data_IF_391120221472
#
_entry.id   IF_391120221472
#
_cell.length_a   1.000
_cell.length_b   1.000
_cell.length_c   1.000
_cell.angle_alpha   90.00
_cell.angle_beta   90.00
_cell.angle_gamma   90.00
#
_symmetry.space_group_name_H-M   'P 1'
#
loop_
_entity.id
_entity.type
_entity.pdbx_description
1 polymer ?
#
# COMPACT_ATOMS: atom_id res chain seq x y z
N UNK A 1 18.34 -15.10 -5.88
CA UNK A 1 17.86 -13.66 -5.19
C UNK A 1 18.80 -13.09 -6.08
N UNK A 2 17.97 -11.95 -6.44
CA UNK A 2 19.07 -11.06 -6.94
C UNK A 2 18.18 -9.46 -6.69
N UNK A 3 19.10 -7.93 -6.66
CA UNK A 3 19.27 -6.98 -5.84
C UNK A 3 18.32 -5.65 -7.06
N UNK A 4 17.04 -5.18 -6.74
CA UNK A 4 16.38 -4.91 -7.71
C UNK A 4 15.77 -3.52 -7.53
N UNK A 5 15.16 -2.70 -7.82
CA UNK A 5 14.67 -1.36 -7.47
C UNK A 5 13.67 -1.80 -7.24
N UNK A 6 12.50 -1.23 -6.54
CA UNK A 6 11.06 -1.24 -6.44
C UNK A 6 10.47 -1.03 -7.28
N UNK A 7 10.83 0.29 -8.62
CA UNK A 7 10.19 0.08 -9.81
C UNK A 7 10.28 -0.78 -10.50
N UNK A 8 11.81 -1.77 -10.60
CA UNK A 8 11.97 -2.63 -11.40
C UNK A 8 11.46 -3.67 -10.82
N UNK A 9 10.63 -4.02 -9.81
CA UNK A 9 9.63 -5.09 -9.20
C UNK A 9 8.03 -4.95 -9.82
N UNK A 10 7.66 -3.78 -9.69
CA UNK A 10 6.58 -3.67 -10.49
C UNK A 10 6.41 -3.48 -11.64
N UNK A 11 7.79 -3.09 -12.51
CA UNK A 11 7.32 -3.36 -14.21
C UNK A 11 7.89 -4.83 -14.25
N UNK A 12 8.69 -5.60 -13.79
CA UNK A 12 8.27 -7.03 -14.03
C UNK A 12 7.40 -7.55 -14.14
N UNK A 13 6.69 -7.60 -12.27
CA UNK A 13 5.45 -8.15 -12.44
C UNK A 13 4.34 -7.76 -13.49
N UNK A 14 4.30 -6.45 -14.21
CA UNK A 14 2.86 -5.95 -15.09
C UNK A 14 3.75 -6.76 -16.29
N UNK A 15 5.21 -6.93 -16.41
CA UNK A 15 5.57 -7.19 -17.51
C UNK A 15 5.69 -9.05 -17.84
N UNK A 16 5.50 -9.70 -16.62
CA UNK A 16 5.68 -11.28 -16.54
C UNK A 16 3.69 -11.34 -16.63
N UNK A 17 2.64 -10.80 -16.32
CA UNK A 17 1.33 -11.09 -16.41
C UNK A 17 1.14 -10.58 -17.99
N UNK A 18 1.37 -9.63 -18.58
CA UNK A 18 1.45 -9.13 -20.02
C UNK A 18 1.53 -9.95 -20.85
N UNK A 19 3.12 -10.83 -20.63
CA UNK A 19 3.35 -12.06 -21.87
C UNK A 19 2.41 -13.61 -20.82
N UNK A 20 1.97 -13.79 -20.01
CA UNK A 20 1.30 -14.65 -19.69
C UNK A 20 -0.55 -14.52 -20.43
N UNK A 21 -0.84 -13.62 -20.03
CA UNK A 21 -2.29 -13.35 -20.52
C UNK A 21 -2.31 -11.85 -21.38
N UNK A 22 -2.87 -11.79 -22.76
CA UNK A 22 -3.01 -11.12 -23.92
C UNK A 22 -4.62 -10.17 -23.12
N UNK A 23 -5.16 -10.15 -22.23
CA UNK A 23 -6.14 -9.49 -21.86
C UNK A 23 -5.95 -8.66 -21.15
N UNK A 24 -4.66 -8.53 -20.24
CA UNK A 24 -3.82 -7.81 -19.56
C UNK A 24 -3.05 -6.58 -20.52
N UNK A 25 -3.32 -4.96 -19.96
CA UNK A 25 -2.95 -3.74 -20.51
C UNK A 25 -2.76 -2.87 -19.75
N UNK A 26 -1.51 -2.01 -19.68
CA UNK A 26 -1.33 -0.83 -19.20
C UNK A 26 -2.12 0.14 -19.84
N UNK A 27 -2.62 1.27 -18.98
CA UNK A 27 -3.12 2.31 -19.64
C UNK A 27 -2.89 3.96 -18.62
N UNK A 28 -2.40 4.66 -18.88
CA UNK A 28 -2.15 6.00 -17.84
C UNK A 28 -1.74 7.33 -18.87
N UNK A 29 -1.37 7.94 -17.75
CA UNK A 29 -0.82 9.41 -18.28
C UNK A 29 0.87 9.19 -18.79
N UNK A 30 1.28 9.16 -19.41
CA UNK A 30 2.78 9.17 -19.94
C UNK A 30 3.21 7.50 -19.57
N UNK A 31 2.38 6.56 -19.78
CA UNK A 31 3.28 5.28 -19.46
C UNK A 31 3.82 4.95 -20.58
N UNK A 32 3.44 5.41 -21.67
CA UNK A 32 4.02 4.54 -22.64
C UNK A 32 5.19 5.37 -23.14
N UNK A 33 5.57 6.38 -23.94
CA UNK A 33 6.18 7.04 -24.47
C UNK A 33 7.38 7.85 -23.86
N UNK A 34 6.38 8.37 -22.46
CA UNK A 34 7.52 8.82 -21.37
C UNK A 34 8.07 7.39 -21.01
N UNK A 35 8.07 6.21 -20.54
CA UNK A 35 8.41 5.33 -19.74
C UNK A 35 7.58 5.73 -18.31
N UNK A 36 6.36 6.00 -18.42
CA UNK A 36 6.46 6.55 -16.79
C UNK A 36 6.81 7.77 -15.86
N UNK A 37 6.17 8.09 -15.09
CA UNK A 37 6.89 9.52 -14.53
C UNK A 37 7.92 9.01 -13.48
N UNK A 38 7.68 7.77 -13.42
CA UNK A 38 8.54 6.98 -11.90
C UNK A 38 9.53 6.06 -12.87
N UNK A 39 9.36 5.74 -13.79
CA UNK A 39 10.12 4.87 -14.67
C UNK A 39 9.53 3.24 -14.66
N UNK A 40 8.33 3.28 -13.98
CA UNK A 40 7.61 2.08 -13.61
C UNK A 40 7.30 1.35 -15.34
N UNK A 41 6.97 1.95 -15.97
CA UNK A 41 6.61 1.22 -17.31
C UNK A 41 8.06 1.61 -18.23
N UNK A 42 9.08 1.81 -17.94
CA UNK A 42 10.28 1.80 -18.74
C UNK A 42 10.16 0.43 -19.41
N UNK A 43 10.56 0.97 -21.10
CA UNK A 43 10.78 -0.39 -21.77
C UNK A 43 9.27 -1.51 -22.30
N UNK A 44 7.92 -0.76 -22.06
CA UNK A 44 7.00 -1.70 -22.06
C UNK A 44 6.10 -1.39 -22.90
N UNK A 45 6.66 -0.35 -23.69
CA UNK A 45 6.21 -0.07 -25.17
C UNK A 45 6.53 -0.18 -25.84
N UNK A 46 7.72 -1.10 -26.11
CA UNK A 46 8.49 -1.04 -27.23
C UNK A 46 8.37 -3.18 -26.94
N UNK A 47 8.46 -3.77 -26.03
CA UNK A 47 7.68 -4.79 -25.79
C UNK A 47 6.64 -5.38 -26.23
N UNK A 48 5.69 -4.84 -25.90
CA UNK A 48 4.12 -5.00 -26.19
C UNK A 48 3.23 -4.07 -26.86
N UNK A 49 3.58 -3.01 -27.24
CA UNK A 49 3.34 -2.21 -28.79
C UNK A 49 2.41 -1.22 -28.07
N UNK A 50 1.57 -0.44 -28.98
CA UNK A 50 0.89 0.70 -28.89
C UNK A 50 -0.36 0.37 -28.51
N UNK A 51 -0.88 -1.22 -28.35
CA UNK A 51 -2.37 -1.47 -28.19
C UNK A 51 -2.21 -2.16 -26.68
N UNK A 52 -1.08 -2.24 -26.21
CA UNK A 52 -1.06 -2.72 -24.68
C UNK A 52 -0.13 -2.15 -23.86
N UNK A 53 -0.15 -0.77 -24.19
CA UNK A 53 0.76 0.38 -23.15
C UNK A 53 0.25 1.01 -23.98
N UNK A 54 -0.78 1.90 -23.41
CA UNK A 54 -1.37 3.24 -23.92
C UNK A 54 -1.54 4.24 -23.05
N UNK A 55 -0.96 5.67 -24.17
CA UNK A 55 -1.03 7.05 -22.82
C UNK A 55 -2.22 7.42 -23.39
N UNK A 56 -3.11 7.90 -22.32
CA UNK A 56 -4.37 8.50 -21.69
C UNK A 56 -3.97 9.72 -21.89
N UNK A 57 -4.70 10.92 -22.25
CA UNK A 57 -5.07 12.56 -22.16
C UNK A 57 -5.04 12.39 -20.45
N UNK A 58 -4.56 13.56 -20.37
CA UNK A 58 -5.07 13.92 -18.54
C UNK A 58 -6.48 14.38 -18.08
N UNK A 59 -7.05 12.94 -17.88
CA UNK A 59 -8.78 12.99 -17.83
C UNK A 59 -9.00 11.87 -16.85
N UNK A 60 -8.86 11.87 -15.62
CA UNK A 60 -8.62 10.73 -14.99
C UNK A 60 -10.46 9.86 -14.36
N UNK A 61 -11.21 10.42 -14.58
CA UNK A 61 -12.46 10.40 -14.77
C UNK A 61 -12.62 9.55 -16.04
N UNK A 62 -12.13 10.02 -17.24
CA UNK A 62 -12.47 9.34 -18.53
C UNK A 62 -11.94 8.34 -18.76
N UNK A 63 -10.35 8.07 -18.53
CA UNK A 63 -9.85 7.13 -18.67
C UNK A 63 -10.01 5.97 -17.49
N UNK A 64 -10.28 6.35 -16.19
CA UNK A 64 -10.62 5.29 -15.50
C UNK A 64 -11.91 4.74 -15.52
N UNK A 65 -12.85 5.71 -15.89
CA UNK A 65 -14.49 4.53 -16.89
C UNK A 65 -14.28 3.34 -17.96
N UNK A 66 -13.12 3.99 -18.81
CA UNK A 66 -12.50 3.53 -20.23
C UNK A 66 -12.60 1.87 -19.58
N UNK A 67 -11.39 2.18 -18.40
CA UNK A 67 -10.49 0.59 -17.86
C UNK A 67 -11.52 -0.04 -17.60
N UNK A 68 -12.80 0.35 -16.12
CA UNK A 68 -13.91 -0.24 -15.43
C UNK A 68 -14.55 -1.07 -16.95
N UNK A 69 -14.89 -0.13 -17.77
CA UNK A 69 -15.96 -0.46 -18.94
C UNK A 69 -14.63 -1.89 -19.57
N UNK A 70 -13.69 -1.87 -19.39
CA UNK A 70 -13.01 -3.21 -20.56
C UNK A 70 -12.56 -4.08 -19.40
N UNK A 71 -12.72 -3.97 -18.22
CA UNK A 71 -12.71 -5.05 -17.05
C UNK A 71 -14.19 -5.92 -16.82
N UNK A 72 -15.05 -4.92 -17.10
CA UNK A 72 -16.27 -5.61 -16.75
C UNK A 72 -16.23 -6.38 -18.62
N UNK A 73 -16.35 -6.14 -19.69
CA UNK A 73 -16.16 -6.51 -20.68
C UNK A 73 -15.06 -7.78 -21.15
N UNK A 74 -14.40 -8.08 -19.50
CA UNK A 74 -13.15 -9.51 -19.89
C UNK A 74 -11.66 -9.02 -19.88
N UNK A 75 -11.35 -8.11 -20.16
CA UNK A 75 -10.08 -7.77 -20.44
C UNK A 75 -9.50 -7.12 -18.87
N UNK A 76 -8.37 -7.13 -18.91
CA UNK A 76 -7.45 -6.88 -17.33
C UNK A 76 -6.70 -6.22 -17.27
N UNK A 77 -7.38 -4.62 -17.14
CA UNK A 77 -6.56 -3.51 -17.37
C UNK A 77 -5.95 -3.00 -16.21
N UNK A 78 -4.48 -2.59 -16.44
CA UNK A 78 -4.08 -1.67 -14.89
C UNK A 78 -3.55 -0.63 -15.25
N UNK A 79 -4.52 0.65 -14.64
CA UNK A 79 -4.66 1.99 -14.63
C UNK A 79 -3.28 2.19 -13.81
N UNK A 80 -2.90 3.05 -14.37
CA UNK A 80 -1.94 4.09 -14.06
C UNK A 80 -2.48 5.32 -13.13
N UNK A 81 -2.32 5.89 -12.44
CA UNK A 81 -2.55 7.03 -11.96
C UNK A 81 -0.70 8.15 -11.62
N UNK A 82 -0.62 9.46 -12.27
CA UNK A 82 0.45 9.71 -11.80
C UNK A 82 0.32 10.05 -10.33
N UNK A 83 -0.44 10.04 -9.36
CA UNK A 83 -0.75 10.11 -8.42
C UNK A 83 -1.78 9.55 -7.38
N UNK A 84 -2.17 8.83 -6.23
CA UNK A 84 -3.50 8.13 -6.08
C UNK A 84 -3.75 10.12 -5.47
N UNK A 85 -3.63 11.26 -5.47
CA UNK A 85 -3.84 12.74 -5.02
C UNK A 85 -5.04 13.08 -6.58
N UNK A 86 -4.65 12.73 -7.52
CA UNK A 86 -5.25 13.21 -8.50
C UNK A 86 -6.20 12.06 -8.96
N UNK A 87 -6.28 11.05 -8.69
CA UNK A 87 -7.30 9.93 -8.66
C UNK A 87 -8.70 9.82 -7.81
N UNK A 88 -8.59 11.04 -7.11
CA UNK A 88 -9.94 11.64 -6.49
C UNK A 88 -10.60 12.48 -7.44
N UNK A 89 -10.46 12.53 -8.44
CA UNK A 89 -11.07 13.25 -9.96
C UNK A 89 -11.93 11.82 -10.30
N UNK A 90 -11.32 10.52 -10.26
CA UNK A 90 -11.98 9.26 -10.84
C UNK A 90 -13.38 8.58 -9.49
N UNK A 91 -13.36 8.93 -8.39
CA UNK A 91 -13.89 8.62 -7.76
C UNK A 91 -14.95 7.70 -7.59
N UNK A 92 -15.51 8.62 -8.55
CA UNK A 92 -17.13 7.73 -8.76
C UNK A 92 -17.32 6.74 -9.82
N UNK A 93 -16.25 7.05 -10.39
CA UNK A 93 -15.71 5.19 -11.18
C UNK A 93 -15.85 4.53 -10.05
N UNK A 94 -14.47 4.58 -9.75
CA UNK A 94 -13.94 3.69 -8.35
C UNK A 94 -15.09 3.60 -7.39
N UNK A 95 -16.20 3.89 -6.81
CA UNK A 95 -16.91 4.25 -5.71
C UNK A 95 -17.95 3.43 -6.27
N UNK A 96 -18.64 4.14 -7.00
CA UNK A 96 -19.91 3.74 -7.62
C UNK A 96 -19.97 2.83 -8.74
N UNK A 97 -19.48 2.55 -9.62
CA UNK A 97 -18.95 1.74 -10.90
C UNK A 97 -18.62 0.16 -10.63
N UNK A 98 -17.04 0.42 -10.35
CA UNK A 98 -16.08 -0.83 -10.49
C UNK A 98 -16.56 -1.22 -8.95
N UNK A 99 -16.33 -0.73 -7.78
CA UNK A 99 -17.16 -1.34 -6.66
C UNK A 99 -18.00 -2.16 -6.46
N UNK A 100 -19.33 -1.85 -7.34
CA UNK A 100 -20.53 -2.11 -6.66
C UNK A 100 -20.98 -3.25 -7.73
N UNK A 101 -20.13 -2.90 -8.91
CA UNK A 101 -21.27 -3.81 -10.59
C UNK A 101 -21.27 -4.98 -10.11
N UNK A 102 -20.45 -5.53 -9.09
CA UNK A 102 -20.50 -7.41 -8.92
C UNK A 102 -21.47 -7.83 -7.94
N UNK A 103 -21.75 -6.78 -7.15
CA UNK A 103 -23.34 -6.75 -5.88
C UNK A 103 -24.22 -6.37 -6.83
N UNK A 104 -24.32 -5.30 -8.29
CA UNK A 104 -25.72 -4.55 -8.22
C UNK A 104 -26.13 -5.49 -9.76
N UNK A 105 -25.35 -6.79 -10.30
CA UNK A 105 -25.60 -7.56 -10.76
C UNK A 105 -25.71 -8.89 -10.49
N UNK A 106 -25.86 -8.84 -9.45
CA UNK A 106 -26.33 -10.42 -8.74
C UNK A 106 -25.21 -11.75 -9.14
N UNK A 107 -23.70 -10.86 -8.72
CA UNK A 107 -22.67 -11.70 -8.91
C UNK A 107 -22.14 -12.24 -10.43
N UNK A 108 -22.69 -11.63 -11.34
CA UNK A 108 -22.60 -11.92 -13.09
C UNK A 108 -21.66 -10.91 -13.54
N UNK A 109 -21.54 -9.69 -13.55
CA UNK A 109 -20.41 -9.17 -13.63
C UNK A 109 -19.44 -8.48 -12.67
N UNK A 110 -18.24 -9.33 -12.58
CA UNK A 110 -16.83 -8.32 -12.10
C UNK A 110 -16.66 -7.32 -12.80
N UNK A 111 -15.51 -7.05 -11.86
CA UNK A 111 -14.44 -5.44 -12.54
C UNK A 111 -13.04 -5.87 -11.93
N UNK A 112 -11.92 -6.58 -12.67
CA UNK A 112 -10.73 -7.11 -12.90
C UNK A 112 -9.89 -6.61 -13.44
N UNK A 113 -9.74 -4.89 -12.47
CA UNK A 113 -9.01 -4.55 -12.76
C UNK A 113 -8.06 -3.51 -11.58
N UNK A 114 -6.85 -3.60 -11.85
CA UNK A 114 -5.38 -2.98 -10.78
C UNK A 114 -5.59 -1.78 -11.24
N UNK A 115 -5.96 -0.65 -9.97
CA UNK A 115 -5.65 0.61 -9.88
C UNK A 115 -4.14 0.93 -9.10
N UNK A 116 -3.29 1.36 -9.79
CA UNK A 116 -2.07 1.68 -9.35
C UNK A 116 -1.40 2.73 -9.94
N UNK A 117 -0.46 3.22 -8.33
CA UNK A 117 0.24 4.54 -8.43
C UNK A 117 1.02 5.24 -7.47
N UNK A 118 1.62 6.22 -7.03
CA UNK A 118 2.76 6.82 -6.01
C UNK A 118 1.22 7.25 -5.04
N UNK A 119 1.58 6.82 -3.73
CA UNK A 119 0.47 7.72 -3.13
C UNK A 119 1.34 8.32 -1.65
N UNK A 120 0.72 8.85 -0.92
CA UNK A 120 1.20 9.33 0.74
C UNK A 120 1.96 10.54 -0.15
N UNK A 121 3.31 11.23 1.19
CA UNK A 121 3.82 11.94 0.65
C UNK A 121 5.04 11.80 0.21
N UNK A 122 5.93 12.78 -0.84
CA UNK A 122 7.51 12.69 -1.02
C UNK A 122 7.83 14.11 -0.99
N UNK A 123 9.34 14.16 -1.99
CA UNK A 123 10.12 15.00 -1.60
C UNK A 123 9.30 16.66 -2.43
N UNK A 124 8.67 17.42 -1.49
CA UNK A 124 8.50 18.76 -1.52
C UNK A 124 7.03 18.93 -2.76
N UNK A 125 6.11 18.13 -2.75
CA UNK A 125 4.87 17.81 -3.50
C UNK A 125 3.69 18.59 -2.84
N UNK A 126 3.99 19.56 -1.96
CA UNK A 126 2.65 20.31 -0.95
C UNK A 126 1.55 19.55 -1.00
N UNK A 127 0.91 20.25 -0.48
CA UNK A 127 -0.01 20.07 0.17
C UNK A 127 -1.46 18.58 -0.75
N UNK A 128 -1.19 19.28 -1.49
CA UNK A 128 -2.32 18.86 -2.89
C UNK A 128 -1.86 17.31 -3.33
N UNK A 129 -0.44 17.13 -3.17
CA UNK A 129 0.13 16.22 -3.66
C UNK A 129 0.95 15.12 -2.86
N UNK A 130 0.27 15.15 -1.55
CA UNK A 130 1.26 14.20 -0.41
C UNK A 130 -0.11 13.66 0.59
N UNK A 131 -1.39 13.43 0.18
CA UNK A 131 -1.87 12.09 1.14
C UNK A 131 -1.95 10.98 0.77
N UNK A 132 -2.31 10.29 2.00
CA UNK A 132 -2.06 8.88 2.14
C UNK A 132 -4.05 8.61 1.94
N UNK A 133 -3.99 7.48 1.11
CA UNK A 133 -5.59 7.33 0.61
C UNK A 133 -6.06 5.92 1.39
N UNK A 134 -5.04 5.32 1.46
CA UNK A 134 -5.10 3.84 2.41
C UNK A 134 -6.49 3.83 2.57
N UNK A 135 -6.81 4.48 3.88
CA UNK A 135 -8.30 4.68 4.67
C UNK A 135 -9.52 5.49 3.99
N UNK A 136 -9.05 5.98 3.00
CA UNK A 136 -10.15 6.32 2.07
C UNK A 136 -11.06 5.46 1.48
N UNK A 137 -10.36 4.40 0.89
CA UNK A 137 -10.88 3.22 -0.24
C UNK A 137 -10.77 2.12 0.52
N UNK A 138 -10.04 2.31 1.49
CA UNK A 138 -10.35 0.68 2.67
C UNK A 138 -11.47 0.90 3.36
N UNK A 139 -12.76 1.78 3.42
CA UNK A 139 -13.84 1.68 3.52
C UNK A 139 -14.48 1.60 2.77
N UNK A 140 -14.34 1.32 1.26
CA UNK A 140 -15.16 1.07 0.44
C UNK A 140 -15.63 -0.55 0.48
N UNK A 141 -17.34 -0.97 0.25
CA UNK A 141 -17.06 -2.56 0.22
C UNK A 141 -17.03 -2.76 -1.26
N UNK A 142 -16.32 -4.27 -1.69
CA UNK A 142 -16.36 -4.49 -2.91
C UNK A 142 -15.14 -3.89 -3.62
N UNK A 143 -14.01 -3.43 -2.82
CA UNK A 143 -12.23 -3.37 -3.26
C UNK A 143 -11.66 -4.15 -2.47
N UNK A 144 -10.16 -4.05 -2.73
CA UNK A 144 -9.23 -4.63 -2.23
C UNK A 144 -8.23 -3.62 -2.18
N UNK A 145 -7.53 -3.20 -1.00
CA UNK A 145 -6.66 -2.42 -0.76
C UNK A 145 -5.02 -2.69 -0.45
N UNK A 146 -4.33 -2.77 -1.27
CA UNK A 146 -3.07 -3.21 -1.18
C UNK A 146 -1.42 -2.28 -0.99
N UNK A 147 -0.55 -2.59 -0.10
CA UNK A 147 0.13 -1.24 0.26
C UNK A 147 1.52 -1.93 0.43
N UNK A 148 2.32 -2.17 -0.81
CA UNK A 148 3.42 -2.92 -0.53
C UNK A 148 4.41 -1.86 0.31
N UNK A 149 5.68 -2.37 0.74
CA UNK A 149 6.67 -1.98 1.72
C UNK A 149 8.58 -2.05 1.00
N UNK A 150 8.50 -3.22 0.00
CA UNK A 150 9.71 -3.39 -0.30
C UNK A 150 9.18 -3.93 -1.53
N UNK A 151 9.95 -4.32 -1.99
CA UNK A 151 9.89 -4.70 -3.88
C UNK A 151 9.29 -6.53 -3.87
N UNK A 152 9.84 -7.35 -2.98
CA UNK A 152 9.85 -8.49 -3.31
C UNK A 152 8.22 -8.65 -2.98
N UNK A 153 7.43 -7.74 -1.98
CA UNK A 153 6.18 -7.57 -1.11
C UNK A 153 5.28 -7.18 -3.08
N UNK A 154 5.66 -6.01 -3.38
CA UNK A 154 5.53 -5.59 -4.33
C UNK A 154 4.99 -5.91 -5.60
N UNK A 155 6.53 -6.92 -6.21
CA UNK A 155 6.49 -7.86 -7.33
C UNK A 155 5.34 -9.26 -6.94
N UNK A 156 5.42 -9.73 -5.86
CA UNK A 156 4.12 -11.13 -5.41
C UNK A 156 2.57 -10.39 -5.13
N UNK A 157 2.24 -9.54 -4.82
CA UNK A 157 1.13 -8.98 -4.64
C UNK A 157 0.56 -8.41 -5.85
N UNK A 158 1.54 -7.75 -6.71
CA UNK A 158 0.74 -6.58 -7.68
C UNK A 158 0.34 -7.99 -8.83
N UNK A 159 1.33 -9.07 -8.96
CA UNK A 159 1.30 -10.16 -9.81
C UNK A 159 -0.05 -10.80 -9.08
N UNK A 160 -0.96 -11.24 -7.97
CA UNK A 160 -1.69 -11.79 -7.41
C UNK A 160 -2.68 -10.79 -7.89
N UNK A 161 -2.98 -9.41 -7.46
CA UNK A 161 -3.92 -8.07 -7.84
C UNK A 161 -3.67 -8.37 -8.88
N UNK A 162 -3.26 -8.59 -10.09
CA UNK A 162 -3.30 -8.68 -11.48
C UNK A 162 -4.56 -9.92 -12.08
N UNK A 163 -4.36 -10.97 -11.24
CA UNK A 163 -4.82 -12.46 -11.21
C UNK A 163 -6.44 -12.62 -10.70
N UNK A 164 -6.53 -11.29 -9.62
CA UNK A 164 -7.68 -11.47 -9.05
C UNK A 164 -8.83 -10.98 -9.52
N UNK A 165 -9.74 -12.02 -9.74
CA UNK A 165 -11.25 -12.17 -10.73
C UNK A 165 -12.25 -11.36 -10.22
N UNK A 166 -12.38 -11.19 -9.51
CA UNK A 166 -13.78 -10.38 -8.86
C UNK A 166 -13.78 -8.92 -8.47
N UNK A 167 -13.37 -8.15 -7.76
CA UNK A 167 -13.18 -6.73 -7.71
C UNK A 167 -12.37 -6.22 -8.15
N UNK A 168 -12.55 -4.77 -8.33
CA UNK A 168 -11.02 -4.08 -8.35
C UNK A 168 -10.11 -3.86 -7.08
N UNK A 169 -8.74 -3.90 -7.67
CA UNK A 169 -7.68 -3.63 -6.36
C UNK A 169 -7.04 -2.82 -6.32
N UNK A 170 -6.87 -1.82 -5.77
CA UNK A 170 -6.22 -0.44 -5.75
C UNK A 170 -4.50 -0.74 -4.91
N UNK A 171 -3.56 -0.48 -5.60
CA UNK A 171 -2.61 -0.80 -5.53
C UNK A 171 -1.48 0.73 -4.96
N UNK A 172 -1.22 0.83 -3.74
CA UNK A 172 -0.64 1.86 -3.36
C UNK A 172 0.89 1.66 -3.09
N UNK A 173 1.65 2.57 -4.18
CA UNK A 173 3.06 2.53 -4.12
C UNK A 173 3.57 3.93 -3.21
N UNK A 174 4.52 3.38 -2.28
CA UNK A 174 4.89 4.61 -1.69
C UNK A 174 6.34 5.40 -2.36
N UNK A 175 6.07 6.78 -2.43
CA UNK A 175 6.67 7.14 -3.92
C UNK A 175 7.93 7.38 -3.55
N UNK A 176 8.31 7.67 -2.35
CA UNK A 176 9.54 7.69 -1.64
C UNK A 176 10.68 6.79 -1.77
N UNK A 177 9.56 4.90 -2.03
CA UNK A 177 10.08 4.12 -2.51
C UNK A 177 10.54 3.65 -3.42
N UNK A 178 10.34 3.93 -4.63
CA UNK A 178 10.74 3.46 -6.42
C UNK A 178 11.77 3.03 -6.67
N UNK A 179 13.10 4.09 -5.66
CA UNK A 179 14.38 3.33 -5.96
C UNK A 179 15.16 2.51 -5.07
N UNK A 180 14.52 2.22 -3.72
CA UNK A 180 14.83 1.27 -2.74
C UNK A 180 15.19 -0.02 -3.65
N UNK A 181 15.95 -0.40 -3.08
CA UNK A 181 16.60 -2.19 -3.35
C UNK A 181 16.21 -2.75 -2.47
N UNK A 182 15.36 -4.45 -3.17
CA UNK A 182 15.24 -5.75 -2.34
C UNK A 182 15.80 -6.66 -3.01
N UNK A 183 15.62 -7.33 -2.19
CA UNK A 183 16.19 -8.89 -2.55
C UNK A 183 14.66 -9.15 -3.53
N UNK A 184 14.77 -9.56 -4.99
CA UNK A 184 13.52 -10.48 -5.42
C UNK A 184 14.38 -11.64 -5.93
N UNK A 185 13.33 -12.65 -5.89
CA UNK A 185 13.92 -14.00 -6.70
C UNK A 185 13.32 -13.96 -8.12
N UNK A 186 13.96 -14.63 -8.77
CA UNK A 186 14.24 -14.95 -10.33
C UNK A 186 12.78 -15.47 -10.77
N UNK A 187 12.25 -16.71 -9.99
CA UNK A 187 11.48 -17.79 -9.87
C UNK A 187 10.10 -17.44 -9.56
N UNK A 188 9.02 -17.30 -10.28
CA UNK A 188 7.75 -17.42 -10.74
C UNK A 188 7.38 -17.55 -8.77
N UNK A 189 6.35 -16.05 -8.46
CA UNK A 189 5.95 -16.14 -6.90
C UNK A 189 4.97 -15.38 -7.35
N UNK A 190 3.72 -15.48 -6.16
CA UNK A 190 2.69 -14.82 -5.71
C UNK A 190 2.71 -14.66 -4.48
N UNK A 191 1.73 -13.58 -3.82
CA UNK A 191 1.62 -13.32 -2.24
C UNK A 191 -0.11 -13.40 -2.38
N UNK A 192 -0.36 -13.89 -1.48
CA UNK A 192 -2.04 -13.99 -1.32
C UNK A 192 -2.63 -12.47 -0.83
N UNK A 193 -3.28 -11.95 -1.08
CA UNK A 193 -3.80 -10.40 -0.60
C UNK A 193 -4.69 -10.94 0.22
N UNK A 194 -4.37 -10.42 1.80
CA UNK A 194 -4.96 -10.51 3.24
C UNK A 194 -3.65 -11.11 3.76
N UNK A 195 -2.33 -10.96 3.89
CA UNK A 195 -1.61 -11.92 4.53
C UNK A 195 -0.77 -11.03 4.72
N UNK A 196 -0.55 -10.64 5.92
CA UNK A 196 0.34 -9.83 6.62
C UNK A 196 1.72 -10.80 6.88
N UNK A 197 2.92 -9.86 6.85
CA UNK A 197 4.38 -10.56 7.65
C UNK A 197 4.67 -10.33 8.43
N UNK A 198 5.51 -11.09 9.43
CA UNK A 198 6.65 -11.06 10.54
C UNK A 198 8.26 -10.40 9.98
N UNK A 199 7.84 -9.46 9.76
CA UNK A 199 9.62 -8.62 9.24
C UNK A 199 10.37 -9.02 10.10
N UNK A 200 10.37 -9.07 11.16
CA UNK A 200 11.35 -9.05 12.53
C UNK A 200 10.33 -9.86 13.73
N UNK A 201 10.92 -11.22 14.41
CA UNK A 201 10.45 -11.63 15.48
C UNK A 201 10.82 -10.41 17.00
N UNK A 202 9.95 -10.63 17.65
CA UNK A 202 10.04 -10.23 18.91
C UNK A 202 8.95 -10.92 20.03
N UNK A 203 9.44 -10.28 21.47
CA UNK A 203 8.39 -10.72 22.29
C UNK A 203 8.05 -9.75 23.27
N UNK A 204 8.59 -8.52 23.43
CA UNK A 204 8.19 -7.34 24.06
C UNK A 204 7.44 -6.17 23.95
N UNK A 205 7.11 -6.18 22.80
CA UNK A 205 6.18 -5.07 21.84
C UNK A 205 5.89 -5.55 20.73
N UNK A 206 5.20 -5.59 20.07
CA UNK A 206 4.54 -5.44 18.21
C UNK A 206 4.58 -3.53 18.00
N UNK A 207 5.08 -3.91 17.08
CA UNK A 207 4.97 -2.75 16.33
C UNK A 207 4.40 -2.98 14.48
N UNK A 208 3.43 -2.29 14.12
CA UNK A 208 2.70 -2.62 12.73
C UNK A 208 2.84 -1.74 12.35
N UNK A 209 3.08 -2.01 10.76
CA UNK A 209 3.17 -0.69 10.05
C UNK A 209 2.84 -1.04 8.55
N UNK A 210 2.92 -0.29 7.13
CA UNK A 210 2.81 -0.38 6.05
C UNK A 210 3.23 0.39 5.16
N UNK A 211 3.54 0.34 3.57
CA UNK A 211 4.33 0.92 2.86
C UNK A 211 5.33 1.95 3.53
N UNK A 212 5.98 2.60 2.74
CA UNK A 212 7.13 3.47 3.43
C UNK A 212 7.32 3.61 4.86
N UNK A 213 6.03 3.48 5.92
CA UNK A 213 6.48 3.51 7.31
C UNK A 213 6.85 2.30 7.88
N UNK A 214 7.05 1.03 7.34
CA UNK A 214 7.55 -0.61 8.12
C UNK A 214 9.52 0.48 7.63
N UNK A 215 10.03 1.22 7.19
CA UNK A 215 11.00 2.14 7.19
C UNK A 215 11.78 1.94 8.84
N UNK A 216 10.53 3.09 8.93
CA UNK A 216 10.38 3.35 10.11
C UNK A 216 10.52 2.58 11.46
N UNK A 217 9.62 1.68 11.10
CA UNK A 217 9.13 0.64 12.25
C UNK A 217 10.31 -0.18 12.34
N UNK A 218 10.90 -0.89 11.22
CA UNK A 218 12.59 -1.17 11.57
C UNK A 218 13.70 -0.58 12.22
N UNK A 219 13.04 0.81 11.60
CA UNK A 219 14.60 1.59 12.65
C UNK A 219 14.35 1.16 13.67
N UNK A 220 12.83 1.53 14.29
CA UNK A 220 12.52 1.69 15.80
C UNK A 220 12.97 0.29 16.59
N UNK A 221 13.15 -0.54 15.93
CA UNK A 221 13.15 -2.10 16.25
C UNK A 221 14.62 -2.53 16.38
N UNK A 222 15.41 -1.48 15.30
CA UNK A 222 17.13 -1.65 15.51
C UNK A 222 17.76 -0.74 16.83
N UNK A 223 17.14 0.29 16.89
CA UNK A 223 17.20 1.30 18.05
C UNK A 223 16.67 0.80 19.55
N UNK A 224 15.44 0.16 19.11
CA UNK A 224 15.10 -0.57 20.72
C UNK A 224 16.07 -1.98 21.29
N UNK A 225 16.68 -2.56 20.01
CA UNK A 225 17.85 -3.53 20.18
C UNK A 225 18.69 -3.01 21.23
N UNK A 226 19.31 -2.30 20.92
CA UNK A 226 20.16 -1.51 21.66
C UNK A 226 20.44 -0.89 23.41
N UNK A 227 18.30 -1.42 23.44
CA UNK A 227 18.54 -1.13 24.73
C UNK A 227 18.02 -2.57 25.71
N UNK A 228 18.21 -3.46 24.79
CA UNK A 228 17.63 -4.82 24.60
C UNK A 228 16.02 -5.08 25.06
N UNK A 229 15.18 -4.20 24.03
CA UNK A 229 13.77 -4.48 24.05
C UNK A 229 13.62 -5.29 22.27
N UNK A 230 13.19 -6.17 22.86
CA UNK A 230 12.79 -7.23 21.54
C UNK A 230 11.46 -7.25 20.51
N UNK A 231 11.76 -5.92 19.69
CA UNK A 231 10.55 -5.50 19.22
C UNK A 231 10.21 -6.52 17.53
N UNK A 232 8.87 -6.62 17.85
CA UNK A 232 8.25 -7.75 16.25
C UNK A 232 7.48 -6.69 15.92
N UNK A 233 7.56 -6.48 14.78
CA UNK A 233 8.32 -6.42 13.23
C UNK A 233 6.98 -6.88 12.33
N UNK A 234 5.72 -6.37 12.00
CA UNK A 234 4.54 -7.25 11.20
C UNK A 234 4.22 -5.55 9.94
N UNK A 235 4.71 -6.20 8.96
CA UNK A 235 3.74 -5.38 7.89
C UNK A 235 2.81 -6.42 7.45
N UNK A 236 1.16 -5.27 7.33
CA UNK A 236 0.64 -5.25 6.93
C UNK A 236 0.29 -6.07 5.42
N UNK A 237 0.94 -5.42 5.02
CA UNK A 237 1.28 -5.67 3.04
C UNK A 237 -0.47 -5.26 2.39
N UNK A 238 -1.32 -5.56 3.45
CA UNK A 238 -2.98 -5.63 2.41
C UNK A 238 -4.15 -4.66 3.42
N UNK A 239 -4.26 -3.73 3.44
CA UNK A 239 -4.92 -2.76 4.17
C UNK A 239 -6.74 -3.61 4.05
N UNK A 240 -7.08 -4.14 2.95
CA UNK A 240 -8.36 -4.93 2.79
C UNK A 240 -8.27 -5.76 1.69
N UNK A 241 -8.70 -6.85 1.91
CA UNK A 241 -8.78 -7.31 3.66
C UNK A 241 -7.30 -7.36 4.59
N UNK A 242 -7.50 -6.53 5.92
CA UNK A 242 -6.64 -7.09 6.64
C UNK A 242 -6.54 -7.59 7.29
N UNK A 243 -4.91 -8.22 7.92
CA UNK A 243 -4.81 -9.90 8.54
C UNK A 243 -4.40 -9.39 9.77
N UNK A 244 -5.36 -9.23 10.43
CA UNK A 244 -5.44 -8.44 12.31
C UNK A 244 -5.21 -9.59 12.68
N UNK A 245 -5.45 -11.07 12.51
CA UNK A 245 -5.53 -12.25 13.38
C UNK A 245 -3.90 -12.54 13.24
N UNK A 246 -3.03 -12.13 12.32
CA UNK A 246 -1.66 -12.47 12.73
C UNK A 246 -0.98 -11.25 13.74
N UNK A 247 -1.87 -10.06 13.51
CA UNK A 247 -1.79 -8.69 14.42
C UNK A 247 -2.09 -9.37 15.73
N UNK A 248 -2.61 -9.88 16.01
CA UNK A 248 -3.88 -10.61 17.24
C UNK A 248 -2.29 -11.94 17.87
N UNK A 249 -2.11 -12.46 17.40
CA UNK A 249 -1.25 -13.20 17.81
C UNK A 249 0.12 -13.13 18.59
N UNK A 250 0.43 -12.16 17.59
CA UNK A 250 1.94 -10.90 18.26
C UNK A 250 1.16 -10.42 19.43
N UNK A 251 0.44 -10.11 19.98
CA UNK A 251 0.09 -9.08 20.35
C UNK A 251 -0.20 -10.43 22.07
N UNK A 252 -0.70 -11.38 21.87
CA UNK A 252 -0.87 -12.56 22.64
C UNK A 252 0.27 -12.95 23.40
N UNK A 253 1.38 -12.43 21.84
CA UNK A 253 2.96 -12.81 22.48
C UNK A 253 3.58 -11.99 23.36
N UNK A 254 2.83 -10.33 23.13
CA UNK A 254 3.82 -9.38 23.69
C UNK A 254 3.45 -8.47 24.37
N UNK A 255 2.04 -8.71 24.92
CA UNK A 255 0.98 -7.94 25.45
C UNK A 255 1.21 -6.15 24.98
N UNK A 256 1.87 -5.79 24.05
CA UNK A 256 1.80 -4.21 23.68
C UNK A 256 1.84 -4.31 22.06
N UNK A 257 1.00 -3.27 21.73
CA UNK A 257 0.90 -2.94 20.62
C UNK A 257 1.03 -0.84 20.08
N UNK A 258 2.04 -1.13 19.20
CA UNK A 258 2.02 0.21 18.50
C UNK A 258 2.09 -0.17 16.87
N UNK A 259 1.40 1.17 16.34
CA UNK A 259 0.82 0.92 15.16
C UNK A 259 1.49 2.46 14.30
N UNK A 260 1.99 2.21 13.36
CA UNK A 260 2.80 3.40 12.41
C UNK A 260 2.30 3.43 11.34
N UNK A 261 2.09 5.20 11.16
CA UNK A 261 1.39 5.03 9.35
C UNK A 261 1.54 6.56 9.45
N UNK A 262 1.55 6.91 7.96
CA UNK A 262 1.60 8.02 7.24
C UNK A 262 0.29 8.80 7.52
N UNK A 263 -0.68 8.20 7.65
CA UNK A 263 -2.00 8.96 7.58
C UNK A 263 -2.56 9.76 8.64
N UNK A 264 -3.23 10.53 8.69
CA UNK A 264 -4.19 11.41 9.57
C UNK A 264 -4.37 10.68 10.77
N UNK A 265 -5.04 11.11 11.94
CA UNK A 265 -5.02 10.01 12.97
C UNK A 265 -6.37 10.06 12.65
N UNK A 266 -7.74 10.82 12.24
CA UNK A 266 -9.09 10.57 12.28
C UNK A 266 -9.25 9.47 11.18
N UNK A 267 -10.26 8.63 11.60
CA UNK A 267 -10.55 7.08 11.04
C UNK A 267 -9.07 6.81 9.59
N UNK A 268 -7.96 6.55 10.27
CA UNK A 268 -6.91 5.81 9.62
C UNK A 268 -7.57 4.23 9.96
N UNK A 269 -6.10 3.98 9.05
CA UNK A 269 -5.99 2.41 9.04
C UNK A 269 -6.11 2.19 10.37
N UNK A 270 -4.92 2.41 11.32
CA UNK A 270 -4.39 2.26 12.97
C UNK A 270 -5.63 2.41 13.64
N UNK A 271 -6.73 3.10 13.16
CA UNK A 271 -7.67 3.58 14.40
C UNK A 271 -8.92 2.07 13.99
N UNK A 272 -8.97 1.38 12.82
CA UNK A 272 -9.77 0.33 12.91
C UNK A 272 -8.75 -1.23 13.34
N UNK A 273 -7.65 -1.10 13.15
CA UNK A 273 -6.82 -2.11 13.79
C UNK A 273 -6.87 -2.05 15.59
N UNK A 274 -6.78 -1.12 15.75
CA UNK A 274 -6.77 -0.78 17.09
C UNK A 274 -8.34 -1.26 17.67
N UNK A 275 -9.53 -0.94 17.27
CA UNK A 275 -10.27 -1.15 17.76
C UNK A 275 -10.53 -2.82 17.72
N UNK A 276 -9.80 -3.63 16.69
CA UNK A 276 -9.99 -5.00 16.62
C UNK A 276 -9.18 -5.35 17.56
N UNK A 277 -8.28 -5.10 17.88
CA UNK A 277 -7.32 -5.59 18.88
C UNK A 277 -7.68 -5.26 20.10
N UNK A 278 -8.36 -4.14 20.63
CA UNK A 278 -9.23 -3.70 21.67
C UNK A 278 -10.40 -4.44 22.17
N UNK A 279 -10.80 -4.98 20.54
CA UNK A 279 -12.40 -6.08 20.70
C UNK A 279 -11.79 -7.41 21.17
N UNK A 280 -10.99 -8.00 20.46
CA UNK A 280 -10.51 -9.42 20.21
C UNK A 280 -9.76 -9.57 21.13
N UNK A 281 -8.59 -8.92 21.73
CA UNK A 281 -7.38 -8.99 22.30
C UNK A 281 -7.16 -8.33 23.85
N UNK A 282 -8.54 -7.66 24.20
CA UNK A 282 -8.66 -6.91 25.35
C UNK A 282 -7.83 -7.23 26.52
N UNK A 283 -8.01 -8.95 26.59
CA UNK A 283 -7.39 -9.06 27.74
C UNK A 283 -5.63 -9.85 27.96
N UNK A 284 -5.26 -9.40 26.95
CA UNK A 284 -3.60 -9.74 26.76
C UNK A 284 -3.40 -8.51 26.37
N UNK A 285 -3.66 -7.17 26.54
CA UNK A 285 -2.93 -6.21 26.59
C UNK A 285 -2.59 -5.53 28.00
N UNK A 286 -1.39 -5.66 28.21
CA UNK A 286 -1.02 -4.66 29.33
C UNK A 286 -1.05 -3.16 29.26
N UNK A 287 -1.28 -2.49 28.34
CA UNK A 287 -0.90 -1.06 27.81
C UNK A 287 -1.88 -0.33 26.90
N UNK A 288 -2.69 0.93 26.67
CA UNK A 288 -3.72 1.71 25.69
C UNK A 288 -2.70 1.08 24.19
N UNK A 289 -3.31 0.29 23.14
CA UNK A 289 -3.10 0.66 21.99
C UNK A 289 -2.70 2.10 21.68
N UNK A 290 -1.60 2.38 21.24
CA UNK A 290 -0.50 3.45 20.42
C UNK A 290 -0.79 3.55 18.97
N UNK A 291 -1.46 4.85 18.75
CA UNK A 291 -0.83 4.36 17.04
C UNK A 291 0.07 6.12 17.03
N UNK A 292 0.51 5.72 15.88
CA UNK A 292 1.78 7.09 15.56
C UNK A 292 1.25 7.75 14.20
N UNK A 293 0.82 8.60 13.96
CA UNK A 293 0.02 9.24 12.81
C UNK A 293 0.79 10.43 12.48
N UNK A 294 0.93 10.53 11.26
CA UNK A 294 1.25 12.20 10.44
C UNK A 294 0.92 13.25 11.76
N UNK A 295 1.08 14.65 11.84
CA UNK A 295 0.32 15.45 12.06
C UNK A 295 -1.31 15.55 11.99
N UNK A 296 -2.22 16.14 12.47
CA UNK A 296 -3.37 16.55 11.71
C UNK A 296 -3.33 17.85 11.05
N UNK A 297 -2.62 17.81 9.82
CA UNK A 297 -2.32 19.18 9.49
C UNK A 297 -2.03 18.55 7.53
N UNK A 298 -2.28 19.72 7.12
CA UNK A 298 -2.31 19.22 5.60
C UNK A 298 -0.61 19.22 5.36
N UNK A 299 -0.23 18.57 4.45
CA UNK A 299 0.99 18.63 4.55
C UNK A 299 1.88 19.83 3.67
N UNK A 300 3.20 20.55 4.53
CA UNK A 300 4.05 21.49 3.85
C UNK A 300 4.94 21.19 3.15
N UNK A 301 4.90 22.78 2.04
CA UNK A 301 5.91 22.02 1.29
C UNK A 301 7.04 22.27 1.78
N UNK A 302 7.46 23.45 2.72
CA UNK A 302 9.19 23.26 3.61
C UNK A 302 9.22 21.92 3.89
N UNK A 303 10.80 21.43 3.93
CA UNK A 303 10.76 19.99 3.99
C UNK A 303 11.42 19.75 5.82
N UNK A 304 11.42 20.82 6.75
CA UNK A 304 11.71 21.00 8.02
C UNK A 304 10.34 20.84 8.13
N UNK A 305 9.24 21.41 7.97
CA UNK A 305 8.04 21.10 8.23
C UNK A 305 7.06 19.78 7.95
N UNK A 306 7.67 19.68 6.56
CA UNK A 306 7.20 18.02 6.47
C UNK A 306 7.77 17.21 7.54
N UNK A 307 9.04 17.00 7.86
CA UNK A 307 9.49 16.09 8.48
C UNK A 307 9.25 16.36 10.00
N UNK A 308 8.47 17.30 10.27
CA UNK A 308 7.61 17.51 11.66
C UNK A 308 6.10 17.09 11.47
N UNK A 309 5.89 16.74 10.41
CA UNK A 309 4.14 16.10 10.06
C UNK A 309 4.28 14.45 9.80
N UNK A 310 5.25 14.30 9.82
CA UNK A 310 5.58 12.46 9.40
C UNK A 310 6.32 11.67 10.89
N UNK A 311 5.77 10.55 10.69
CA UNK A 311 6.34 9.54 11.79
C UNK A 311 8.04 9.77 11.57
N UNK A 312 8.38 9.68 12.79
CA UNK A 312 9.86 9.56 12.48
C UNK A 312 10.31 8.86 13.80
N UNK A 313 11.75 7.92 13.46
CA UNK A 313 12.24 6.56 14.55
C UNK A 313 12.56 7.66 16.07
N UNK A 314 12.94 8.41 16.34
CA UNK A 314 12.87 9.26 16.95
C UNK A 314 11.62 8.71 18.33
N UNK A 315 10.57 9.52 17.76
CA UNK A 315 9.47 10.11 18.34
C UNK A 315 8.79 8.50 18.17
N UNK A 316 8.62 7.87 17.78
CA UNK A 316 8.17 6.35 17.92
C UNK A 316 8.90 5.65 18.72
N UNK A 317 10.13 5.54 18.98
CA UNK A 317 11.00 4.38 20.14
C UNK A 317 10.74 5.75 21.55
N UNK A 318 10.09 6.87 22.06
CA UNK A 318 10.02 7.30 22.93
C UNK A 318 8.23 7.03 23.48
N UNK A 319 7.41 6.90 21.99
CA UNK A 319 6.11 6.13 22.45
C UNK A 319 5.97 4.82 22.39
N UNK A 320 7.18 4.18 22.10
CA UNK A 320 7.09 2.83 22.47
C UNK A 320 7.78 2.19 23.73
N UNK A 321 8.51 3.39 24.55
CA UNK A 321 9.33 3.34 25.89
C UNK A 321 8.11 3.78 26.88
N UNK A 322 7.14 4.60 26.80
CA UNK A 322 5.95 5.31 27.31
C UNK A 322 5.17 3.50 27.10
N UNK A 323 4.67 2.96 26.06
CA UNK A 323 4.00 1.83 26.52
C UNK A 323 4.37 0.50 27.32
N UNK A 324 5.46 0.69 27.33
CA UNK A 324 6.69 -0.41 28.03
C UNK A 324 6.79 0.35 29.67
N UNK A 325 6.07 1.00 30.10
CA UNK A 325 6.40 2.21 31.09
C UNK A 325 7.59 2.12 31.74
N UNK A 326 8.75 2.39 30.42
CA UNK A 326 10.30 2.71 31.00
C UNK A 326 10.36 3.82 31.69
N UNK A 327 10.98 4.45 32.18
CA UNK A 327 11.41 6.11 32.50
C UNK A 327 11.66 6.16 31.10
N UNK A 328 11.55 7.73 31.18
CA UNK A 328 12.12 8.76 30.00
C UNK A 328 13.30 8.78 30.78
#
# INVERSE_FOLDING_TARGET
MRQIAFREALREAMSEEMRRDDRVFLMGEEVAEYNGAYKVSQGMLAEFGPKRVIDTPISELGFTAIGVGAAQNGLRPIVEYMTWNIAVLALDQILNTASKMLAMSGGQVGCPIVFRGPNGSAGQLGAQHSTAFESYLANIPGIKVVSPSNGYDAKGLLKQAIRYEEDPVMFMEGETTYGDKSEVPEEEYYIPLGKADVKRQGRDVTIVSYNKMMKVALGVATELEKENISAEVIDLRTIRPMDWMTVLESVKKTNRLVIVEEQWPMCSVSSELAYRIQKEGFDYLDAPVRRITSADAPMHYAPNLAALAIPDVARTVKIVKEVMYLKK
#
